data_IF_298438528909
#
_entry.id   IF_298438528909
#
_cell.length_a   1.000
_cell.length_b   1.000
_cell.length_c   1.000
_cell.angle_alpha   90.00
_cell.angle_beta   90.00
_cell.angle_gamma   90.00
#
_symmetry.space_group_name_H-M   'P 1'
#
loop_
_entity.id
_entity.type
_entity.pdbx_description
1 polymer ?
#
# COMPACT_ATOMS: atom_id res chain seq x y z
N UNK A 1 17.53 17.01 -13.22
CA UNK A 1 17.52 15.96 -14.16
C UNK A 1 16.55 15.14 -14.34
N UNK A 2 15.92 14.67 -15.78
CA UNK A 2 14.56 13.96 -15.62
C UNK A 2 14.96 12.78 -15.26
N UNK A 3 13.99 12.10 -14.51
CA UNK A 3 13.99 10.76 -13.76
C UNK A 3 12.87 9.93 -14.71
N UNK A 4 13.44 8.55 -14.91
CA UNK A 4 12.22 7.54 -15.35
C UNK A 4 10.83 7.68 -13.96
N UNK A 5 9.82 6.92 -14.76
CA UNK A 5 8.49 7.08 -14.04
C UNK A 5 8.59 6.18 -12.51
N UNK A 6 9.49 4.94 -12.93
CA UNK A 6 10.04 3.90 -12.27
C UNK A 6 10.84 4.17 -10.78
N UNK A 7 11.98 5.47 -11.12
CA UNK A 7 12.59 5.66 -10.28
C UNK A 7 11.55 6.41 -9.51
N UNK A 8 11.11 7.72 -9.95
CA UNK A 8 10.12 8.48 -9.26
C UNK A 8 9.31 7.66 -8.10
N UNK A 9 8.64 6.54 -8.42
CA UNK A 9 7.93 5.62 -8.01
C UNK A 9 8.42 5.02 -6.64
N UNK A 10 10.09 4.49 -6.88
CA UNK A 10 10.18 3.77 -5.48
C UNK A 10 11.52 4.83 -5.01
N UNK A 11 11.24 5.96 -5.25
CA UNK A 11 11.90 7.03 -4.38
C UNK A 11 10.96 7.51 -3.50
N UNK A 12 9.50 7.49 -4.04
CA UNK A 12 8.62 8.13 -3.21
C UNK A 12 8.23 7.04 -2.25
N UNK A 13 8.59 5.75 -2.56
CA UNK A 13 7.64 4.69 -1.54
C UNK A 13 9.32 4.67 -0.66
N UNK A 14 10.44 4.91 -0.78
CA UNK A 14 11.56 4.95 0.22
C UNK A 14 11.27 6.16 0.92
N UNK A 15 10.79 7.09 0.54
CA UNK A 15 10.28 8.32 1.53
C UNK A 15 8.94 8.38 2.71
N UNK A 16 8.24 7.50 1.77
CA UNK A 16 7.01 6.87 2.79
C UNK A 16 7.52 6.09 3.55
N UNK A 17 9.00 5.19 3.86
CA UNK A 17 9.30 4.30 4.87
C UNK A 17 9.25 3.19 4.34
N UNK A 18 9.10 2.74 3.29
CA UNK A 18 9.04 1.56 2.41
C UNK A 18 10.64 1.09 2.76
N UNK A 19 10.43 -0.58 2.94
CA UNK A 19 12.11 -1.50 3.13
C UNK A 19 12.19 -2.17 2.11
N UNK A 20 11.11 -3.14 1.76
CA UNK A 20 10.94 -4.38 1.49
C UNK A 20 10.11 -4.36 0.03
N UNK A 21 9.82 -4.73 -1.12
CA UNK A 21 8.73 -5.39 -1.89
C UNK A 21 8.78 -6.70 -2.26
N UNK A 22 7.11 -7.24 -2.25
CA UNK A 22 7.34 -8.42 -1.83
C UNK A 22 6.62 -9.08 -3.28
N UNK A 23 7.10 -9.82 -4.03
CA UNK A 23 6.69 -9.82 -5.56
C UNK A 23 7.21 -10.73 -6.71
N UNK A 24 6.41 -11.14 -7.99
CA UNK A 24 7.12 -11.59 -8.73
C UNK A 24 7.88 -10.66 -9.41
N UNK A 25 8.71 -10.95 -10.40
CA UNK A 25 9.07 -10.12 -11.64
C UNK A 25 8.30 -10.46 -12.80
N UNK A 26 7.86 -9.91 -13.37
CA UNK A 26 7.53 -9.94 -14.91
C UNK A 26 7.52 -8.93 -15.74
N UNK A 27 7.33 -8.90 -17.08
CA UNK A 27 7.39 -8.29 -18.22
C UNK A 27 7.05 -7.09 -18.47
N UNK A 28 6.19 -6.65 -17.52
CA UNK A 28 5.05 -5.21 -16.96
C UNK A 28 5.56 -4.70 -16.23
N UNK A 29 6.46 -5.18 -15.68
CA UNK A 29 6.86 -4.36 -14.41
C UNK A 29 8.56 -4.30 -14.45
N UNK A 30 9.17 -4.68 -15.24
CA UNK A 30 10.66 -5.48 -15.49
C UNK A 30 11.42 -3.79 -15.18
N UNK A 31 11.07 -2.42 -15.47
CA UNK A 31 11.38 -1.22 -15.69
C UNK A 31 11.32 -1.45 -13.87
N UNK A 32 10.37 -1.32 -12.98
CA UNK A 32 10.12 -1.06 -12.12
C UNK A 32 11.28 -1.66 -10.93
N UNK A 33 11.33 -3.23 -11.14
CA UNK A 33 12.10 -4.13 -10.63
C UNK A 33 13.61 -3.29 -11.11
N UNK A 34 13.78 -2.91 -11.79
CA UNK A 34 15.38 -2.76 -12.21
C UNK A 34 15.55 -1.23 -11.70
N UNK A 35 14.86 -0.54 -11.20
CA UNK A 35 14.99 0.93 -10.91
C UNK A 35 15.12 0.55 -9.02
N UNK A 36 14.50 -0.35 -8.39
CA UNK A 36 14.37 -0.89 -7.26
C UNK A 36 15.92 -1.55 -7.07
N UNK A 37 16.42 -2.60 -8.07
CA UNK A 37 17.56 -3.46 -8.18
C UNK A 37 18.74 -1.67 -7.66
N UNK A 38 18.61 -0.47 -8.23
CA UNK A 38 19.64 0.49 -7.88
C UNK A 38 19.10 1.18 -6.52
N UNK A 39 18.30 0.97 -5.75
CA UNK A 39 17.95 1.28 -4.84
C UNK A 39 18.36 0.94 -3.48
N UNK A 40 18.20 1.39 -2.29
CA UNK A 40 18.06 0.70 -0.88
C UNK A 40 16.62 -0.02 -0.65
N UNK A 41 15.54 -0.26 -1.49
CA UNK A 41 14.71 -1.19 -1.41
C UNK A 41 15.19 -2.71 -1.53
N UNK A 42 14.86 -3.50 -0.92
CA UNK A 42 14.95 -4.93 -1.07
C UNK A 42 13.65 -5.49 -1.64
N UNK A 43 14.18 -6.16 -2.98
CA UNK A 43 13.08 -7.28 -3.58
C UNK A 43 13.02 -8.31 -3.02
N UNK A 44 11.56 -8.59 -2.67
CA UNK A 44 11.91 -10.09 -1.79
C UNK A 44 10.65 -10.70 -3.19
N UNK A 45 11.79 -12.13 -3.47
CA UNK A 45 10.94 -12.76 -4.69
C UNK A 45 10.22 -13.97 -4.03
N UNK A 46 8.93 -13.70 -4.47
CA UNK A 46 8.16 -15.33 -3.45
C UNK A 46 7.66 -16.18 -5.04
N UNK A 47 7.18 -17.49 -4.54
CA UNK A 47 6.56 -18.16 -5.44
C UNK A 47 5.11 -18.20 -5.58
N UNK A 48 4.65 -17.41 -5.07
CA UNK A 48 2.68 -16.44 -5.49
C UNK A 48 2.70 -15.16 -4.44
N UNK A 49 2.37 -14.74 -6.04
CA UNK A 49 1.95 -13.23 -5.52
C UNK A 49 0.96 -12.96 -4.36
N UNK A 50 0.39 -13.85 -3.86
CA UNK A 50 -0.67 -13.83 -2.61
C UNK A 50 -0.05 -14.06 -1.66
N UNK A 51 1.16 -14.91 -1.32
CA UNK A 51 2.07 -14.93 -0.32
C UNK A 51 2.83 -13.73 -0.02
N UNK A 52 3.30 -13.19 -1.59
CA UNK A 52 3.73 -11.85 -1.25
C UNK A 52 2.66 -10.45 -0.44
N UNK A 53 1.54 -10.76 -0.68
CA UNK A 53 0.75 -10.01 -0.19
C UNK A 53 0.23 -10.12 1.60
N UNK A 54 0.35 -11.50 1.71
CA UNK A 54 0.15 -11.87 3.09
C UNK A 54 1.53 -11.54 4.07
N UNK A 55 2.76 -11.81 3.10
CA UNK A 55 4.02 -11.04 3.76
C UNK A 55 3.95 -9.60 4.22
N UNK A 56 3.62 -8.73 2.97
CA UNK A 56 3.74 -7.32 3.29
C UNK A 56 2.61 -6.59 3.90
N UNK A 57 1.44 -7.93 4.62
CA UNK A 57 0.53 -7.19 5.04
C UNK A 57 1.50 -7.68 6.85
N UNK A 58 1.35 -9.30 6.50
CA UNK A 58 2.48 -9.58 8.03
C UNK A 58 3.62 -8.50 8.51
N UNK A 59 4.43 -8.24 7.57
CA UNK A 59 5.20 -7.03 8.05
C UNK A 59 4.68 -6.03 8.66
N UNK A 60 4.01 -5.03 8.11
CA UNK A 60 3.48 -3.90 7.88
C UNK A 60 2.45 -4.23 9.44
N UNK A 61 1.28 -5.18 9.89
CA UNK A 61 0.98 -5.07 10.88
C UNK A 61 1.78 -5.52 12.14
N UNK A 62 2.81 -5.70 12.24
CA UNK A 62 3.77 -5.90 13.11
C UNK A 62 4.98 -4.97 13.60
N UNK A 63 4.93 -4.07 12.32
CA UNK A 63 5.95 -3.05 12.41
C UNK A 63 5.25 -1.56 12.47
N UNK A 64 3.63 -1.81 12.01
CA UNK A 64 3.12 -0.61 12.09
C UNK A 64 3.83 0.32 10.70
N UNK A 65 4.80 -0.11 10.18
CA UNK A 65 5.09 0.29 8.58
C UNK A 65 4.62 0.07 7.48
N UNK A 66 5.12 1.13 6.58
CA UNK A 66 4.59 0.17 5.06
C UNK A 66 5.50 -0.62 4.26
N UNK A 67 4.52 -1.80 4.03
CA UNK A 67 5.41 -2.72 3.30
C UNK A 67 4.66 -2.17 1.39
N UNK A 68 5.11 -2.94 0.76
CA UNK A 68 5.01 -3.00 -0.66
C UNK A 68 4.91 -3.75 -1.15
N UNK A 69 3.91 -4.51 -2.01
CA UNK A 69 3.46 -5.64 -2.93
C UNK A 69 3.54 -5.02 -4.25
N UNK A 70 4.35 -5.74 -5.14
CA UNK A 70 4.21 -5.54 -6.70
C UNK A 70 4.53 -6.47 -7.29
N UNK A 71 3.41 -6.63 -8.81
CA UNK A 71 3.44 -7.77 -9.80
C UNK A 71 3.06 -7.44 -11.19
N UNK A 72 3.13 -8.27 -12.20
CA UNK A 72 2.57 -8.15 -13.38
C UNK A 72 1.50 -7.59 -13.57
N UNK A 73 0.82 -7.09 -15.36
CA UNK A 73 -0.23 -7.30 -15.46
C UNK A 73 -1.11 -8.95 -15.13
N UNK A 74 -2.48 -8.58 -15.17
CA UNK A 74 -2.94 -10.01 -14.99
C UNK A 74 -3.28 -11.10 -14.20
N UNK A 75 -2.89 -12.32 -14.95
CA UNK A 75 -2.89 -12.93 -13.43
C UNK A 75 -1.86 -12.70 -11.98
N UNK A 76 -0.67 -11.88 -12.59
CA UNK A 76 0.09 -11.49 -11.59
C UNK A 76 -0.16 -10.53 -10.79
N UNK A 77 -1.13 -9.30 -11.46
CA UNK A 77 -2.05 -8.80 -9.96
C UNK A 77 -3.06 -9.38 -9.72
N UNK A 78 -3.74 -10.38 -10.62
CA UNK A 78 -4.75 -10.90 -9.26
C UNK A 78 -4.80 -11.34 -8.54
N UNK A 79 -3.20 -12.05 -7.65
CA UNK A 79 -2.92 -13.05 -7.29
C UNK A 79 -2.96 -12.38 -5.95
N UNK A 80 -2.48 -11.14 -6.27
CA UNK A 80 -2.73 -10.47 -4.77
C UNK A 80 -4.36 -10.60 -3.47
N UNK A 81 -5.27 -10.38 -4.66
CA UNK A 81 -6.58 -10.24 -4.11
C UNK A 81 -6.38 -10.41 -2.79
N UNK A 82 -6.52 -11.95 -2.19
CA UNK A 82 -7.00 -12.33 -0.90
C UNK A 82 -5.55 -11.90 0.16
N UNK A 83 -4.55 -11.63 -0.13
CA UNK A 83 -3.28 -10.92 0.94
C UNK A 83 -3.80 -9.57 0.89
N UNK A 84 -4.01 -8.58 -0.14
CA UNK A 84 -4.78 -7.54 -0.26
C UNK A 84 -5.53 -7.38 0.58
N UNK A 85 -7.33 -8.32 0.35
CA UNK A 85 -8.53 -8.31 1.32
C UNK A 85 -7.78 -8.08 2.48
N UNK A 86 -7.08 -9.10 3.25
CA UNK A 86 -7.26 -9.38 4.35
C UNK A 86 -5.68 -8.17 5.20
N UNK A 87 -5.15 -7.94 4.09
CA UNK A 87 -4.68 -6.28 4.95
C UNK A 87 -5.18 -5.59 5.36
N UNK A 88 -6.24 -5.29 3.93
CA UNK A 88 -6.82 -4.23 4.19
C UNK A 88 -8.37 -4.28 5.75
N UNK A 89 -8.17 -5.11 5.55
CA UNK A 89 -9.78 -5.79 6.93
C UNK A 89 -8.65 -5.70 8.29
N UNK A 90 -7.30 -5.86 8.12
CA UNK A 90 -6.38 -6.19 9.44
C UNK A 90 -5.98 -4.35 9.46
N UNK A 91 -6.26 -3.60 8.77
CA UNK A 91 -5.59 -1.87 9.27
C UNK A 91 -4.20 -2.14 9.11
N UNK A 92 -3.45 -3.37 8.11
CA UNK A 92 -2.19 -3.28 7.56
C UNK A 92 -1.77 -2.44 6.47
N UNK A 93 -1.01 -1.15 6.95
CA UNK A 93 -0.54 -0.34 5.91
C UNK A 93 -0.07 -1.02 4.24
N UNK A 94 -0.42 -0.86 3.72
CA UNK A 94 0.48 -1.94 2.29
C UNK A 94 -0.09 -0.71 1.01
N UNK A 95 1.20 -1.24 0.28
CA UNK A 95 1.13 0.14 -1.07
C UNK A 95 1.13 -1.12 -1.80
N UNK A 96 0.32 -1.90 -2.37
CA UNK A 96 -0.22 -2.32 -4.16
C UNK A 96 0.49 -1.90 -5.47
N UNK A 97 1.56 -1.98 -5.92
CA UNK A 97 1.99 -1.40 -7.54
C UNK A 97 1.52 -2.61 -8.15
N UNK A 98 0.58 -2.21 -8.81
CA UNK A 98 0.14 -3.45 -9.80
C UNK A 98 0.60 -3.13 -11.17
N UNK A 99 1.22 -3.35 -11.59
CA UNK A 99 1.25 -3.50 -13.35
C UNK A 99 0.57 -3.66 -14.74
N UNK A 100 0.40 -2.87 -14.84
CA UNK A 100 -0.88 -2.93 -16.31
C UNK A 100 -0.39 -3.00 -17.61
N UNK A 101 -0.96 -3.36 -18.50
CA UNK A 101 -0.43 -3.84 -20.42
C UNK A 101 -0.08 -1.79 -20.43
N UNK A 102 0.92 -2.39 -21.65
CA UNK A 102 0.69 -0.84 -22.12
C UNK A 102 -0.33 0.13 -22.93
N UNK A 103 -0.07 0.88 -22.54
CA UNK A 103 -1.28 2.04 -22.91
C UNK A 103 -1.84 1.77 -24.64
N UNK A 104 -0.73 1.66 -25.47
CA UNK A 104 -0.91 1.34 -26.86
C UNK A 104 -1.77 -0.44 -26.97
N UNK A 105 -2.38 -1.20 -25.88
CA UNK A 105 -2.62 -2.08 -26.12
C UNK A 105 -3.91 -2.50 -25.39
N UNK A 106 -4.26 -1.37 -24.34
CA UNK A 106 -5.19 -1.42 -23.36
C UNK A 106 -6.22 -1.13 -24.35
N UNK A 107 -7.33 -1.87 -24.03
CA UNK A 107 -9.07 -1.81 -25.24
C UNK A 107 -8.78 -2.81 -25.94
N UNK A 108 -8.32 -3.38 -26.54
CA UNK A 108 -7.52 -4.61 -27.35
C UNK A 108 -8.20 -5.74 -27.11
N UNK A 109 -8.68 -6.08 -25.95
CA UNK A 109 -8.48 -7.58 -25.22
C UNK A 109 -7.86 -8.13 -25.62
N UNK A 110 -6.45 -7.65 -25.24
CA UNK A 110 -4.80 -7.69 -24.94
C UNK A 110 -4.59 -9.14 -24.21
N UNK A 111 -4.22 -10.39 -24.18
CA UNK A 111 -3.93 -11.07 -23.39
C UNK A 111 -3.03 -11.11 -22.32
N UNK A 112 -3.87 -11.13 -20.45
CA UNK A 112 -3.06 -10.54 -19.50
C UNK A 112 -4.37 -8.97 -19.31
N UNK A 113 -4.76 -8.37 -19.81
CA UNK A 113 -5.68 -7.35 -19.78
C UNK A 113 -6.81 -7.92 -18.52
N UNK A 114 -6.56 -7.04 -17.64
CA UNK A 114 -7.68 -7.08 -16.87
C UNK A 114 -8.14 -5.58 -16.37
N UNK A 115 -9.35 -5.76 -16.18
CA UNK A 115 -10.01 -3.90 -15.39
C UNK A 115 -9.47 -3.66 -13.34
N UNK A 116 -8.29 -3.44 -13.60
CA UNK A 116 -7.43 -3.54 -11.97
C UNK A 116 -7.84 -2.70 -11.04
N UNK A 117 -8.61 -1.33 -11.71
CA UNK A 117 -9.39 -0.18 -10.70
C UNK A 117 -10.74 -1.12 -10.00
N UNK A 118 -11.65 -1.79 -11.08
CA UNK A 118 -12.52 -2.24 -10.38
C UNK A 118 -12.28 -3.66 -9.36
N UNK A 119 -11.46 -4.29 -9.94
CA UNK A 119 -11.32 -5.61 -8.58
C UNK A 119 -10.49 -4.57 -7.66
N UNK A 120 -9.85 -3.70 -7.09
CA UNK A 120 -9.01 -3.43 -6.09
C UNK A 120 -9.63 -2.12 -5.47
N UNK A 121 -10.54 -1.24 -6.52
CA UNK A 121 -10.97 -0.26 -5.67
C UNK A 121 -11.93 -0.36 -4.06
N UNK A 122 -12.87 -1.13 -4.17
CA UNK A 122 -13.68 -1.72 -3.07
C UNK A 122 -12.96 -2.31 -1.94
N UNK A 123 -11.92 -2.62 -2.52
CA UNK A 123 -10.44 -3.51 -1.05
C UNK A 123 -9.27 -2.53 -0.53
N UNK A 124 -9.14 -1.14 -0.52
CA UNK A 124 -8.30 -0.18 -0.79
C UNK A 124 -8.69 0.88 -0.44
N UNK A 125 -8.46 2.18 0.22
CA UNK A 125 -8.28 3.66 0.69
C UNK A 125 -8.21 4.49 -0.37
N UNK A 126 -7.98 3.98 -1.77
CA UNK A 126 -6.71 4.92 -2.66
C UNK A 126 -6.59 3.56 -3.94
N UNK A 127 -6.70 4.12 -5.24
CA UNK A 127 -6.91 2.95 -5.82
C UNK A 127 -7.16 3.62 -7.35
N UNK A 128 -5.45 4.15 -7.63
CA UNK A 128 -5.61 5.21 -9.04
C UNK A 128 -4.11 5.11 -9.72
N UNK A 129 -4.76 5.13 -11.40
CA UNK A 129 -3.62 5.11 -12.51
C UNK A 129 -3.02 5.88 -12.32
N UNK A 130 -1.44 5.62 -12.58
CA UNK A 130 -0.77 6.97 -13.46
C UNK A 130 -0.72 7.13 -14.87
N UNK A 131 -1.62 7.91 -14.89
CA UNK A 131 -1.49 8.82 -16.01
C UNK A 131 -1.20 9.34 -16.90
N UNK A 132 0.07 10.27 -16.77
CA UNK A 132 0.93 10.86 -16.50
C UNK A 132 2.29 10.57 -15.69
N UNK A 133 3.52 11.01 -16.95
CA UNK A 133 4.53 11.10 -15.83
C UNK A 133 4.58 12.01 -14.72
N UNK A 134 4.03 13.17 -14.65
CA UNK A 134 4.09 14.42 -13.85
C UNK A 134 3.01 13.98 -12.70
N UNK A 135 2.65 13.02 -12.56
CA UNK A 135 1.34 12.72 -11.48
C UNK A 135 2.81 11.54 -10.68
N UNK A 136 3.41 10.36 -10.99
CA UNK A 136 4.08 9.78 -10.46
C UNK A 136 4.24 9.94 -8.95
N UNK A 137 4.58 11.06 -8.70
CA UNK A 137 5.33 11.37 -6.78
C UNK A 137 4.18 11.46 -6.45
N UNK A 138 3.12 12.07 -6.72
CA UNK A 138 1.98 12.66 -6.28
C UNK A 138 0.89 11.66 -5.96
N UNK A 139 0.74 10.49 -6.53
CA UNK A 139 0.12 9.51 -6.63
C UNK A 139 0.47 8.16 -5.45
N UNK A 140 1.87 8.20 -5.75
CA UNK A 140 2.65 7.14 -5.20
C UNK A 140 2.33 7.25 -3.19
N UNK A 141 2.78 9.17 -3.14
CA UNK A 141 2.40 9.87 -2.12
C UNK A 141 1.26 9.78 -1.64
N UNK A 142 0.01 10.34 -2.04
CA UNK A 142 -1.13 10.26 -2.00
C UNK A 142 -1.56 8.72 -1.76
N UNK A 143 -1.21 7.51 -2.19
CA UNK A 143 -0.76 5.98 -1.61
C UNK A 143 -0.30 5.65 -0.91
N UNK A 144 0.21 6.21 -0.63
CA UNK A 144 1.41 5.75 0.89
C UNK A 144 0.72 6.27 2.33
N UNK A 145 0.46 7.90 2.09
CA UNK A 145 -0.40 8.83 2.99
C UNK A 145 -2.10 8.03 3.49
N UNK A 146 -3.04 7.47 2.01
CA UNK A 146 -3.70 6.62 2.47
C UNK A 146 -3.49 5.72 3.50
N UNK A 147 -2.71 4.66 2.79
CA UNK A 147 -2.59 3.69 3.50
C UNK A 147 -2.27 3.86 5.23
N UNK A 148 -1.27 4.59 5.17
CA UNK A 148 -0.77 4.78 6.49
C UNK A 148 -1.52 5.40 7.95
N UNK A 149 -2.54 6.24 7.01
CA UNK A 149 -3.17 7.35 8.04
C UNK A 149 -4.27 6.97 8.40
N UNK A 150 -5.54 5.93 7.14
CA UNK A 150 -6.50 5.28 7.23
C UNK A 150 -6.26 3.90 7.63
N UNK A 151 -5.06 3.24 7.91
CA UNK A 151 -4.95 2.01 8.05
C UNK A 151 -5.05 1.15 6.99
N UNK A 152 -4.80 0.81 6.39
CA UNK A 152 -5.16 -0.34 5.22
C UNK A 152 -4.24 -0.60 3.55
N UNK A 153 -4.99 -0.89 2.44
CA UNK A 153 -4.19 -1.18 2.04
C UNK A 153 -4.61 0.48 0.62
N UNK A 154 -3.57 0.49 -0.04
CA UNK A 154 -3.99 1.56 -1.37
C UNK A 154 -2.99 1.01 -2.54
N UNK A 155 -3.69 0.79 -3.49
CA UNK A 155 -3.15 0.60 -4.79
C UNK A 155 -2.77 1.41 -6.17
N UNK A 156 -1.93 1.30 -6.46
CA UNK A 156 -1.33 2.00 -7.13
C UNK A 156 -0.95 1.49 -9.07
N UNK A 157 -1.85 1.41 -9.92
CA UNK A 157 -2.03 0.78 -11.24
C UNK A 157 -1.12 1.87 -12.19
N UNK A 158 -0.02 0.99 -12.74
CA UNK A 158 0.95 1.69 -13.45
C UNK A 158 0.78 1.00 -15.15
N UNK A 159 0.57 1.09 -16.02
CA UNK A 159 1.00 0.68 -17.18
C UNK A 159 2.30 0.35 -17.60
N UNK A 160 3.09 -0.58 -17.89
CA UNK A 160 4.38 -1.10 -18.24
C UNK A 160 5.21 0.10 -19.27
N UNK A 161 4.43 0.69 -19.79
CA UNK A 161 5.25 1.45 -20.67
C UNK A 161 5.39 3.04 -20.12
N UNK A 162 4.12 3.00 -19.03
CA UNK A 162 4.53 4.35 -18.08
C UNK A 162 6.08 4.54 -17.09
N UNK A 163 6.45 3.33 -17.10
CA UNK A 163 7.54 3.31 -16.32
C UNK A 163 9.04 3.75 -16.84
N UNK A 164 8.65 3.83 -18.20
CA UNK A 164 9.92 3.94 -18.94
C UNK A 164 9.83 6.09 -19.29
N UNK A 165 8.84 6.59 -18.94
CA UNK A 165 8.29 7.80 -19.51
C UNK A 165 9.37 8.58 -18.44
N UNK A 166 9.50 9.67 -18.37
CA UNK A 166 10.21 10.42 -17.71
C UNK A 166 9.46 12.06 -17.50
N UNK A 167 10.00 12.32 -16.27
CA UNK A 167 9.62 14.08 -15.53
C UNK A 167 10.53 14.11 -14.67
N UNK A 168 10.92 16.02 -14.89
CA UNK A 168 11.94 16.83 -14.08
C UNK A 168 11.84 16.42 -12.27
N UNK A 169 10.30 15.89 -11.94
CA UNK A 169 9.91 15.63 -10.47
C UNK A 169 10.38 16.24 -9.81
N UNK A 170 10.11 17.61 -9.90
CA UNK A 170 10.68 18.88 -9.32
C UNK A 170 9.38 19.19 -7.78
N UNK A 171 8.28 18.32 -7.75
CA UNK A 171 7.82 18.41 -6.61
C UNK A 171 8.35 17.25 -5.51
N UNK A 172 8.53 18.16 -4.32
CA UNK A 172 8.84 17.45 -2.97
C UNK A 172 7.89 17.10 -2.55
N UNK A 173 6.87 15.86 -2.23
CA UNK A 173 5.70 15.38 -1.51
C UNK A 173 6.30 14.50 -0.10
N UNK A 174 6.13 14.91 0.80
CA UNK A 174 5.97 14.00 1.59
C UNK A 174 4.80 13.46 2.57
N UNK A 175 5.22 12.19 2.88
CA UNK A 175 3.98 11.75 3.79
C UNK A 175 3.79 12.38 5.19
N UNK A 176 2.80 13.18 5.14
CA UNK A 176 2.18 13.35 6.76
C UNK A 176 1.53 12.33 7.34
N UNK A 177 2.42 11.94 8.51
CA UNK A 177 1.41 10.75 9.63
C UNK A 177 0.97 11.52 10.75
N UNK A 178 -0.55 11.93 10.64
CA UNK A 178 -0.99 12.59 12.09
C UNK A 178 -1.27 11.44 12.87
N UNK A 179 -0.94 11.75 14.23
CA UNK A 179 -1.22 11.07 15.07
C UNK A 179 -2.13 11.68 16.09
N UNK A 180 -3.66 11.17 15.40
CA UNK A 180 -4.77 11.93 16.24
C UNK A 180 -4.83 11.12 17.62
N UNK A 181 -4.83 11.55 18.61
CA UNK A 181 -5.55 10.72 19.90
C UNK A 181 -7.14 11.12 20.26
N UNK A 182 -7.92 10.53 20.00
CA UNK A 182 -9.26 10.28 20.04
C UNK A 182 -9.32 9.66 21.68
N UNK A 183 -10.05 10.34 22.62
CA UNK A 183 -10.49 9.90 23.77
C UNK A 183 -12.03 10.22 23.77
N UNK A 184 -12.73 9.34 24.72
CA UNK A 184 -14.03 9.76 24.95
C UNK A 184 -13.93 10.99 26.23
N UNK A 185 -14.85 11.80 26.03
CA UNK A 185 -15.53 13.07 27.19
C UNK A 185 -15.47 12.27 28.27
N UNK A 186 -14.87 13.73 29.24
CA UNK A 186 -15.38 13.41 30.42
C UNK A 186 -16.36 12.99 31.42
N UNK A 187 -17.40 12.89 30.76
CA UNK A 187 -18.61 12.36 31.59
C UNK A 187 -18.79 11.02 31.47
N UNK A 188 -18.26 10.30 29.86
CA UNK A 188 -18.32 8.88 28.92
C UNK A 188 -17.38 8.43 30.14
N UNK A 189 -16.19 9.16 30.67
CA UNK A 189 -15.33 8.09 31.15
C UNK A 189 -15.40 8.05 32.74
N UNK A 190 -16.13 9.55 33.27
CA UNK A 190 -16.55 9.01 34.33
C UNK A 190 -17.95 8.11 35.00
N UNK A 191 -18.37 7.85 33.24
CA UNK A 191 -19.14 6.12 33.52
C UNK A 191 -18.97 5.68 33.51
N UNK A 192 -17.71 5.04 32.88
CA UNK A 192 -16.96 3.91 32.70
C UNK A 192 -16.29 3.58 33.85
N UNK A 193 -15.73 4.56 35.10
CA UNK A 193 -15.06 4.64 35.87
C UNK A 193 -16.16 4.10 37.24
N UNK A 194 -17.13 4.71 37.35
CA UNK A 194 -18.43 4.47 38.09
C UNK A 194 -18.94 3.16 38.08
N UNK A 195 -18.86 2.19 36.59
CA UNK A 195 -19.27 1.18 36.35
C UNK A 195 -18.07 -0.14 36.89
N UNK A 196 -16.79 0.11 36.19
CA UNK A 196 -15.76 -0.70 36.98
C UNK A 196 -15.55 -1.00 38.53
N UNK A 197 -15.93 0.60 39.08
CA UNK A 197 -15.55 0.90 40.57
C UNK A 197 -16.96 -0.46 41.66
N UNK A 198 -18.49 -0.44 40.55
CA UNK A 198 -19.27 -1.24 41.12
C UNK A 198 -19.24 -2.33 41.04
N UNK A 199 -18.43 -2.93 39.88
CA UNK A 199 -18.55 -4.38 39.84
C UNK A 199 -17.62 -5.15 40.64
N UNK A 200 -18.07 -6.30 40.86
CA UNK A 200 -16.86 -7.71 41.90
C UNK A 200 -16.69 -7.94 40.90
N UNK A 201 -16.36 -8.27 39.30
CA UNK A 201 -15.75 -8.65 38.42
C UNK A 201 -15.51 -8.21 36.97
N UNK A 202 -14.68 -7.74 36.50
CA UNK A 202 -14.77 -7.01 35.45
C UNK A 202 -14.07 -8.03 34.46
N UNK A 203 -14.65 -8.20 33.04
CA UNK A 203 -13.84 -8.56 31.81
C UNK A 203 -13.66 -7.70 30.91
N UNK A 204 -12.51 -7.70 30.25
CA UNK A 204 -12.11 -6.55 29.11
C UNK A 204 -11.53 -7.90 27.88
N UNK A 205 -12.90 -6.83 27.10
CA UNK A 205 -12.10 -7.57 25.81
C UNK A 205 -11.72 -6.57 24.84
N UNK A 206 -10.52 -6.55 24.50
CA UNK A 206 -9.61 -5.95 23.67
C UNK A 206 -9.48 -6.60 22.42
N UNK A 207 -10.10 -5.53 21.32
CA UNK A 207 -9.80 -5.45 19.71
C UNK A 207 -8.91 -5.15 19.06
N UNK A 208 -8.70 -4.90 18.01
CA UNK A 208 -7.23 -4.43 16.91
C UNK A 208 -7.04 -3.09 17.42
N UNK A 209 -8.15 -2.27 17.80
CA UNK A 209 -8.05 -1.12 18.07
C UNK A 209 -7.50 -0.28 19.44
N UNK A 210 -6.77 -1.51 20.35
CA UNK A 210 -6.12 -1.51 21.43
C UNK A 210 -4.62 -2.01 20.67
N UNK A 211 -4.65 -2.30 20.12
CA UNK A 211 -3.22 -2.92 19.31
C UNK A 211 -2.08 -1.80 19.71
N UNK A 212 -1.73 -0.48 19.57
CA UNK A 212 -0.91 0.51 19.98
C UNK A 212 -1.01 0.98 21.71
N UNK A 213 -2.19 0.36 22.14
CA UNK A 213 -1.96 0.30 23.41
C UNK A 213 -2.05 -0.43 24.87
N UNK A 214 -0.58 -1.17 23.82
CA UNK A 214 0.04 -2.46 24.86
C UNK A 214 0.94 -2.17 25.93
N UNK A 215 1.42 -0.88 26.18
CA UNK A 215 1.68 -0.69 27.22
C UNK A 215 1.46 0.29 28.36
N UNK A 216 -0.19 0.33 28.20
CA UNK A 216 -1.21 1.73 28.97
C UNK A 216 -1.67 0.22 29.43
#
# INVERSE_FOLDING_TARGET
MSKKVAEIVVDALQKAGAKRIYGIPGDTINHFTNAVAKSDLRWITVRHEEVGAFAAGGESYMTGELSVCAGTCGPGSLHFVNGIYESHRNGAPVVLIASDVARTESGFNFPQEVDQKKIYEQHSHFCEYISHPSQARRIVTKAAQAALTKKGVAVVIVNGDMFTETDDDTMDWEVYRPQPVSRPNDAEMAELAAMVDAASKVSVYAGIGARDAREE
#
